data_IF_527851382869
#
_entry.id   IF_527851382869
#
_cell.length_a   1.000
_cell.length_b   1.000
_cell.length_c   1.000
_cell.angle_alpha   90.00
_cell.angle_beta   90.00
_cell.angle_gamma   90.00
#
_symmetry.space_group_name_H-M   'P 1'
#
loop_
_entity.id
_entity.type
_entity.pdbx_description
1 polymer ?
#
# COMPACT_ATOMS: atom_id res chain seq x y z
N UNK A 1 23.79 19.32 11.58
CA UNK A 1 24.16 20.11 12.79
C UNK A 1 22.72 20.25 13.91
N UNK A 2 21.82 20.43 13.58
CA UNK A 2 20.34 20.90 14.49
C UNK A 2 20.21 19.71 14.69
N UNK A 3 19.74 18.59 14.04
CA UNK A 3 19.41 16.93 14.42
C UNK A 3 20.34 16.42 15.89
N UNK A 4 21.85 16.44 15.55
CA UNK A 4 23.18 15.93 16.08
C UNK A 4 22.86 16.84 17.44
N UNK A 5 22.44 17.88 17.43
CA UNK A 5 22.52 18.94 18.92
C UNK A 5 21.19 18.71 19.37
N UNK A 6 20.22 18.50 18.80
CA UNK A 6 18.80 17.77 19.91
C UNK A 6 18.78 16.59 19.70
N UNK A 7 19.54 15.86 19.77
CA UNK A 7 19.78 13.90 20.17
C UNK A 7 20.59 14.11 21.25
N UNK A 8 21.66 15.20 21.03
CA UNK A 8 22.57 15.20 22.20
C UNK A 8 22.30 15.78 23.43
N UNK A 9 20.94 16.26 23.07
CA UNK A 9 19.86 17.36 24.68
C UNK A 9 18.68 16.42 24.82
N UNK A 10 18.40 15.30 24.05
CA UNK A 10 17.90 14.48 24.72
C UNK A 10 17.97 13.56 25.93
N UNK A 11 17.43 13.69 27.30
CA UNK A 11 17.84 13.11 28.52
C UNK A 11 17.23 11.85 28.47
N UNK A 12 17.68 10.44 28.62
CA UNK A 12 17.40 9.45 28.93
C UNK A 12 16.11 9.41 29.99
N UNK A 13 14.91 8.36 29.45
CA UNK A 13 13.70 8.39 30.74
C UNK A 13 14.69 7.98 32.37
N UNK A 14 13.69 8.68 33.21
CA UNK A 14 14.13 8.41 34.96
C UNK A 14 13.95 6.89 35.03
N UNK A 15 13.46 6.27 34.10
CA UNK A 15 13.28 4.40 34.33
C UNK A 15 14.51 3.92 33.80
N UNK A 16 14.95 4.67 32.72
CA UNK A 16 16.55 3.67 32.49
C UNK A 16 16.99 4.25 33.23
N UNK A 17 17.61 5.18 33.45
CA UNK A 17 18.58 5.78 34.09
C UNK A 17 18.59 5.27 35.62
N UNK A 18 17.49 4.48 36.11
CA UNK A 18 16.89 3.73 37.81
C UNK A 18 17.67 2.60 37.07
N UNK A 19 17.45 1.90 35.98
CA UNK A 19 17.54 0.30 35.51
C UNK A 19 18.76 0.45 35.40
N UNK A 20 19.92 1.77 34.54
CA UNK A 20 21.11 1.85 34.79
C UNK A 20 21.97 1.72 35.80
N UNK A 21 21.78 2.36 36.73
CA UNK A 21 22.33 2.62 38.40
C UNK A 21 22.43 1.28 39.23
N UNK A 22 21.15 0.72 38.86
CA UNK A 22 20.84 -0.56 39.61
C UNK A 22 21.51 -1.57 39.17
N UNK A 23 22.61 -1.62 37.68
CA UNK A 23 23.49 -2.32 37.78
C UNK A 23 22.84 -3.57 36.78
N UNK A 24 21.41 -2.79 36.19
CA UNK A 24 20.52 -3.75 35.43
C UNK A 24 20.70 -4.16 33.72
N UNK A 25 21.62 -3.99 33.34
CA UNK A 25 22.32 -3.63 32.05
C UNK A 25 22.43 -5.27 31.73
N UNK A 26 21.90 -6.09 31.76
CA UNK A 26 21.73 -7.93 31.33
C UNK A 26 22.76 -7.41 29.80
N UNK A 27 23.60 -8.62 29.32
CA UNK A 27 24.56 -8.65 28.36
C UNK A 27 23.81 -8.87 27.42
N UNK A 28 22.82 -9.08 27.00
CA UNK A 28 21.42 -10.06 25.71
C UNK A 28 20.42 -9.67 25.22
N UNK A 29 20.60 -8.19 25.72
CA UNK A 29 18.71 -7.78 25.37
C UNK A 29 18.19 -8.29 24.34
N UNK A 30 19.15 -8.84 22.77
CA UNK A 30 18.30 -9.17 21.60
C UNK A 30 17.79 -10.53 21.86
N UNK A 31 18.34 -11.69 22.70
CA UNK A 31 17.98 -12.81 23.53
C UNK A 31 16.60 -12.52 24.12
N UNK A 32 16.61 -11.77 25.20
CA UNK A 32 15.69 -11.75 25.68
C UNK A 32 14.36 -11.07 25.18
N UNK A 33 14.99 -10.38 23.94
CA UNK A 33 13.39 -9.56 23.28
C UNK A 33 12.92 -10.74 22.25
N UNK A 34 13.44 -11.41 22.12
CA UNK A 34 12.93 -12.51 20.80
C UNK A 34 13.18 -13.64 20.87
N UNK A 35 14.03 -14.33 21.63
CA UNK A 35 14.33 -15.56 21.95
C UNK A 35 13.66 -16.09 23.26
N UNK A 36 12.78 -15.37 24.28
CA UNK A 36 12.00 -15.56 25.10
C UNK A 36 10.68 -15.42 25.19
N UNK A 37 9.89 -16.43 25.14
CA UNK A 37 8.51 -16.25 23.93
C UNK A 37 7.94 -15.64 24.63
N UNK A 38 7.51 -14.94 26.37
CA UNK A 38 6.92 -14.15 27.08
C UNK A 38 7.11 -12.83 26.63
N UNK A 39 8.20 -12.15 25.66
CA UNK A 39 8.26 -10.87 25.07
C UNK A 39 8.48 -11.49 23.55
N UNK A 40 8.79 -12.22 23.03
CA UNK A 40 8.79 -12.59 21.46
C UNK A 40 6.73 -12.64 21.25
N UNK A 41 6.09 -13.36 22.03
CA UNK A 41 4.44 -13.06 21.79
C UNK A 41 3.80 -11.76 21.84
N UNK A 42 4.56 -10.69 22.62
CA UNK A 42 3.93 -9.31 22.06
C UNK A 42 4.87 -8.27 21.23
N UNK A 43 6.44 -8.81 20.69
CA UNK A 43 6.86 -8.52 19.45
C UNK A 43 5.99 -9.42 18.11
N UNK A 44 5.63 -10.73 18.42
CA UNK A 44 4.45 -10.98 17.21
C UNK A 44 3.03 -10.16 17.28
N UNK A 45 2.38 -10.06 18.25
CA UNK A 45 1.41 -8.53 18.52
C UNK A 45 1.50 -7.45 17.71
N UNK A 46 2.68 -6.80 18.18
CA UNK A 46 2.84 -5.88 17.78
C UNK A 46 3.43 -5.79 16.23
N UNK A 47 3.95 -6.67 15.52
CA UNK A 47 4.04 -6.73 14.46
C UNK A 47 2.80 -7.13 13.60
N UNK A 48 2.31 -7.99 13.71
CA UNK A 48 1.14 -8.24 13.19
C UNK A 48 -0.46 -7.38 13.47
N UNK A 49 -0.86 -7.15 14.74
CA UNK A 49 -1.68 -6.51 15.17
C UNK A 49 -1.38 -4.81 15.04
N UNK A 50 -0.35 -4.35 14.69
CA UNK A 50 -0.07 -2.71 14.90
C UNK A 50 0.70 -2.69 13.38
N UNK A 51 2.08 -2.73 13.46
CA UNK A 51 3.08 -2.35 12.23
C UNK A 51 2.57 -2.87 11.16
N UNK A 52 1.44 -4.01 10.86
CA UNK A 52 1.08 -4.73 9.61
C UNK A 52 0.14 -3.10 8.67
N UNK A 53 -1.38 -3.04 9.79
CA UNK A 53 -1.71 -2.06 9.82
C UNK A 53 -1.15 -0.71 9.36
N UNK A 54 -0.28 -0.30 10.03
CA UNK A 54 0.80 1.11 9.50
C UNK A 54 1.45 0.62 8.68
N UNK A 55 2.09 -0.18 8.43
CA UNK A 55 2.72 -0.61 6.77
C UNK A 55 1.55 -0.53 5.58
N UNK A 56 0.11 -1.03 5.78
CA UNK A 56 -0.42 -1.43 4.87
C UNK A 56 -1.65 0.02 4.46
N UNK A 57 -1.70 0.58 5.50
CA UNK A 57 -2.71 1.77 5.80
C UNK A 57 -2.28 2.91 5.39
N UNK A 58 -0.75 3.08 5.78
CA UNK A 58 -0.54 4.27 5.84
C UNK A 58 0.26 4.68 4.49
N UNK A 59 1.11 3.32 4.12
CA UNK A 59 1.63 3.74 2.53
C UNK A 59 0.52 3.15 1.83
N UNK A 60 -0.50 2.69 1.58
CA UNK A 60 -1.86 2.88 0.64
C UNK A 60 -2.22 4.02 0.86
N UNK A 61 -2.88 5.04 2.13
CA UNK A 61 -3.59 5.74 1.87
C UNK A 61 -2.34 7.15 1.61
N UNK A 62 -1.43 7.16 1.65
CA UNK A 62 0.07 7.85 1.16
C UNK A 62 0.45 7.84 -0.11
N UNK A 63 1.63 6.76 -0.03
CA UNK A 63 2.26 6.47 -1.13
C UNK A 63 1.79 5.96 -2.73
N UNK A 64 0.70 4.52 -2.50
CA UNK A 64 0.30 4.11 -3.46
C UNK A 64 -0.58 4.92 -3.95
N UNK A 65 -1.49 5.95 -2.98
CA UNK A 65 -2.43 6.78 -3.74
C UNK A 65 -1.98 7.90 -4.37
N UNK A 66 -0.76 7.83 -4.18
CA UNK A 66 0.04 8.84 -4.62
C UNK A 66 0.33 8.60 -6.15
N UNK A 67 0.38 6.85 -6.45
CA UNK A 67 1.12 6.34 -7.68
C UNK A 67 0.06 6.52 -8.28
N UNK A 68 -1.13 5.88 -7.97
CA UNK A 68 -2.36 5.27 -8.43
C UNK A 68 -2.42 6.54 -9.34
N UNK A 69 -3.06 7.54 -8.27
CA UNK A 69 -3.09 9.25 -9.17
C UNK A 69 -2.42 9.29 -10.21
N UNK A 70 -1.23 9.09 -10.29
CA UNK A 70 0.25 10.01 -11.49
C UNK A 70 0.31 8.60 -12.44
N UNK A 71 0.45 7.61 -11.90
CA UNK A 71 0.77 6.61 -12.70
C UNK A 71 -0.26 5.65 -13.00
N UNK A 72 -1.77 5.40 -12.53
CA UNK A 72 -2.70 5.22 -13.42
C UNK A 72 -3.83 5.84 -13.98
N UNK A 73 -4.18 6.98 -13.04
CA UNK A 73 -5.34 7.84 -13.28
C UNK A 73 -4.54 8.57 -14.45
N UNK A 74 -3.41 8.94 -14.68
CA UNK A 74 -2.46 9.59 -15.08
C UNK A 74 -2.55 11.46 -14.78
N UNK A 75 -3.35 11.75 -13.38
CA UNK A 75 -3.40 12.98 -12.81
C UNK A 75 -1.51 13.85 -12.97
N UNK A 76 -1.78 14.69 -13.08
CA UNK A 76 -0.42 15.95 -13.11
C UNK A 76 0.44 15.93 -12.13
N UNK A 77 1.51 15.73 -11.77
CA UNK A 77 2.31 15.45 -10.73
C UNK A 77 2.13 16.63 -10.01
N UNK A 78 2.09 17.85 -10.48
CA UNK A 78 1.91 19.26 -9.49
C UNK A 78 0.35 19.35 -8.95
N UNK A 79 -0.84 18.76 -9.38
CA UNK A 79 -1.82 18.66 -8.71
C UNK A 79 -2.14 17.41 -7.74
N UNK A 80 -1.37 16.31 -7.86
CA UNK A 80 -1.24 15.23 -6.98
C UNK A 80 -0.20 15.98 -5.83
N UNK A 81 0.78 16.33 -6.12
CA UNK A 81 1.73 17.28 -5.17
C UNK A 81 0.77 18.44 -4.21
N UNK A 82 0.09 18.94 -4.57
CA UNK A 82 -0.26 19.93 -4.12
C UNK A 82 -1.72 19.44 -2.55
N UNK A 83 -2.55 18.61 -3.66
CA UNK A 83 -3.25 17.70 -2.66
C UNK A 83 -2.88 16.95 -1.75
N UNK A 84 -1.50 16.14 -1.80
CA UNK A 84 -0.73 15.41 -0.45
C UNK A 84 0.09 16.35 0.16
N UNK A 85 0.44 17.34 0.00
CA UNK A 85 0.73 18.57 0.74
C UNK A 85 -0.59 19.04 1.80
N UNK A 86 -1.64 19.19 1.38
CA UNK A 86 -2.80 19.79 2.10
C UNK A 86 -2.76 18.61 2.64
N UNK A 87 -3.29 17.26 2.31
CA UNK A 87 -3.23 16.13 3.63
C UNK A 87 -1.99 15.83 4.51
N UNK A 88 -0.78 16.09 4.05
CA UNK A 88 0.09 16.47 5.44
C UNK A 88 -0.15 17.44 6.19
N UNK A 89 -0.40 18.59 5.86
CA UNK A 89 -0.60 19.72 7.16
C UNK A 89 -1.82 19.31 7.61
N UNK A 90 -2.85 18.96 7.05
CA UNK A 90 -4.09 18.47 7.76
C UNK A 90 -3.57 17.58 8.82
N UNK A 91 -2.82 16.31 8.59
CA UNK A 91 -2.12 14.81 9.25
C UNK A 91 -1.81 15.57 10.77
N UNK A 92 -1.05 16.66 10.93
CA UNK A 92 -0.14 17.18 12.12
C UNK A 92 -1.24 17.14 13.12
N UNK A 93 -2.39 18.22 12.80
CA UNK A 93 -3.43 17.77 13.75
C UNK A 93 -3.86 17.04 14.05
N UNK A 94 -4.21 16.02 13.19
CA UNK A 94 -5.03 14.85 13.36
C UNK A 94 -3.96 13.94 14.14
N UNK A 95 -2.66 13.85 13.88
CA UNK A 95 -2.38 13.01 14.64
C UNK A 95 -2.63 13.09 16.31
N UNK A 96 -2.08 14.62 16.47
CA UNK A 96 -2.70 15.21 18.10
C UNK A 96 -4.14 14.69 18.53
N UNK A 97 -4.83 14.87 17.78
CA UNK A 97 -6.35 14.79 18.27
C UNK A 97 -6.81 13.15 18.25
N UNK A 98 -5.99 12.32 17.40
CA UNK A 98 -6.14 11.11 17.47
C UNK A 98 -5.19 10.09 18.95
N UNK A 99 -4.06 11.21 19.09
CA UNK A 99 -3.38 10.64 20.31
C UNK A 99 -4.35 11.29 21.80
N UNK A 100 -5.08 12.67 21.38
CA UNK A 100 -5.56 12.83 23.19
C UNK A 100 -6.53 12.09 23.03
N UNK A 101 -7.48 11.56 21.84
CA UNK A 101 -8.92 10.60 21.81
C UNK A 101 -8.33 9.50 22.24
N UNK A 102 -7.05 8.80 21.60
CA UNK A 102 -6.75 7.72 22.45
C UNK A 102 -6.66 8.35 23.97
N UNK A 103 -6.02 8.44 24.56
CA UNK A 103 -6.23 9.35 26.41
C UNK A 103 -7.37 9.29 26.76
N UNK A 104 -8.37 9.40 25.88
CA UNK A 104 -9.65 9.35 26.68
C UNK A 104 -10.19 8.13 26.47
N UNK A 105 -10.17 7.49 25.28
CA UNK A 105 -11.12 6.24 24.72
C UNK A 105 -10.43 4.73 25.25
N UNK A 106 -8.97 4.80 25.16
CA UNK A 106 -8.27 3.70 24.89
C UNK A 106 -7.23 3.60 23.61
N UNK A 107 -6.48 3.03 23.66
CA UNK A 107 -5.47 2.95 22.31
C UNK A 107 -5.91 1.75 21.82
N UNK A 108 -6.58 0.97 22.22
CA UNK A 108 -7.23 -0.44 20.91
C UNK A 108 -8.18 -0.20 20.18
N UNK A 109 -9.27 0.99 20.78
CA UNK A 109 -10.21 1.16 20.08
C UNK A 109 -10.20 2.18 19.00
N UNK A 110 -9.29 3.41 19.41
CA UNK A 110 -9.00 4.56 18.54
C UNK A 110 -7.92 3.18 17.29
N UNK A 111 -7.28 2.54 17.43
CA UNK A 111 -6.54 2.25 16.53
C UNK A 111 -7.16 0.87 15.54
N UNK A 112 -8.47 0.13 16.09
CA UNK A 112 -9.49 -0.34 15.26
C UNK A 112 -9.78 0.61 14.15
N UNK A 113 -10.77 1.66 14.86
CA UNK A 113 -11.36 2.45 14.21
C UNK A 113 -10.68 3.00 12.81
N UNK A 114 -9.26 3.50 12.83
CA UNK A 114 -8.36 3.43 11.56
C UNK A 114 -8.10 2.43 11.27
N UNK A 115 -7.90 1.12 11.63
CA UNK A 115 -8.17 -0.11 10.69
C UNK A 115 -9.04 -0.27 9.65
N UNK A 116 -10.42 -0.13 10.84
CA UNK A 116 -12.10 -0.25 9.71
C UNK A 116 -12.63 0.40 9.19
N UNK A 117 -11.79 2.00 9.08
CA UNK A 117 -12.15 2.86 8.56
C UNK A 117 -11.44 3.12 7.10
N UNK A 118 -10.48 1.84 7.36
CA UNK A 118 -9.22 1.97 5.96
C UNK A 118 -9.77 1.16 5.11
N UNK A 119 -10.39 -0.10 5.63
CA UNK A 119 -11.05 -1.34 5.36
C UNK A 119 -12.33 -1.45 4.68
N UNK A 120 -12.74 -0.43 4.83
CA UNK A 120 -14.37 0.27 4.24
C UNK A 120 -14.24 1.37 3.45
N UNK A 121 -13.09 2.24 3.54
CA UNK A 121 -12.63 3.48 2.32
C UNK A 121 -12.37 3.04 1.88
N UNK A 122 -11.23 1.83 1.26
CA UNK A 122 -10.20 1.55 0.40
C UNK A 122 -10.29 1.35 -1.46
N UNK A 123 -11.36 0.42 -0.87
CA UNK A 123 -12.62 0.13 -2.95
C UNK A 123 -13.17 1.33 -3.14
N UNK A 124 -14.59 2.07 -1.95
CA UNK A 124 -15.15 2.86 -2.36
C UNK A 124 -14.41 3.98 -2.92
N UNK A 125 -13.50 4.43 -1.91
CA UNK A 125 -12.77 5.65 -2.61
C UNK A 125 -11.89 5.68 -3.58
N UNK A 126 -10.94 4.63 -3.78
CA UNK A 126 -10.49 4.70 -5.20
C UNK A 126 -11.13 4.60 -6.19
N UNK A 127 -12.38 3.58 -6.29
CA UNK A 127 -13.54 3.84 -7.41
C UNK A 127 -14.02 5.47 -7.35
N UNK A 128 -14.73 6.02 -6.51
CA UNK A 128 -14.82 7.56 -6.43
C UNK A 128 -13.57 8.52 -6.59
N UNK A 129 -12.31 8.21 -6.59
CA UNK A 129 -10.98 8.51 -6.51
C UNK A 129 -10.94 8.89 -8.21
N UNK A 130 -11.20 7.83 -8.79
CA UNK A 130 -11.31 7.71 -10.65
C UNK A 130 -11.56 8.49 -11.25
N UNK A 131 -13.78 8.54 -10.55
CA UNK A 131 -14.47 9.25 -11.06
C UNK A 131 -14.23 10.89 -10.81
N UNK A 132 -13.82 11.34 -10.12
CA UNK A 132 -13.01 12.92 -9.01
C UNK A 132 -11.80 13.17 -10.14
N UNK A 133 -10.73 12.31 -10.53
CA UNK A 133 -9.69 12.83 -10.53
C UNK A 133 -9.51 12.45 -12.20
N UNK A 134 -10.11 11.47 -12.88
CA UNK A 134 -10.17 11.46 -14.32
C UNK A 134 -11.42 10.57 -14.57
N UNK A 135 -12.69 11.43 -14.68
CA UNK A 135 -14.21 11.15 -15.48
C UNK A 135 -14.01 10.89 -16.38
N UNK A 136 -13.16 11.05 -17.50
CA UNK A 136 -12.96 10.57 -19.00
C UNK A 136 -12.34 8.73 -18.90
N UNK A 137 -11.67 9.07 -18.11
CA UNK A 137 -11.20 7.19 -17.72
C UNK A 137 -12.05 6.45 -17.53
N UNK A 138 -13.04 6.95 -16.55
CA UNK A 138 -14.18 6.10 -15.99
C UNK A 138 -15.23 5.99 -17.28
N UNK A 139 -15.67 7.18 -18.10
CA UNK A 139 -16.40 7.15 -18.81
C UNK A 139 -16.30 6.00 -20.17
N UNK A 140 -14.39 6.60 -20.66
CA UNK A 140 -13.99 5.38 -21.77
C UNK A 140 -14.05 3.48 -21.08
N UNK A 141 -13.61 3.61 -19.90
CA UNK A 141 -13.99 2.06 -19.63
C UNK A 141 -15.09 1.60 -19.87
N UNK A 142 -16.12 2.89 -18.87
CA UNK A 142 -17.67 1.99 -19.33
C UNK A 142 -17.94 2.12 -20.42
N UNK A 143 -17.40 2.82 -21.76
CA UNK A 143 -18.30 2.48 -23.11
C UNK A 143 -17.59 1.85 -23.50
N UNK A 144 -16.05 1.85 -23.61
CA UNK A 144 -15.12 0.67 -24.35
C UNK A 144 -14.27 -0.08 -23.53
N UNK A 145 -15.27 -1.50 -22.41
CA UNK A 145 -14.44 -2.55 -22.23
C UNK A 145 -12.70 -2.89 -22.76
N UNK A 146 -12.04 -3.12 -22.05
CA UNK A 146 -11.07 -4.01 -22.98
C UNK A 146 -11.01 -5.29 -22.20
N UNK A 147 -10.87 -6.54 -23.11
CA UNK A 147 -10.82 -7.40 -22.72
C UNK A 147 -9.70 -8.32 -23.77
N UNK A 148 -8.65 -9.20 -23.10
CA UNK A 148 -7.88 -9.89 -23.28
C UNK A 148 -8.27 -11.29 -23.58
N UNK A 149 -8.28 -11.72 -24.73
CA UNK A 149 -8.83 -13.06 -25.30
C UNK A 149 -7.66 -13.82 -25.60
N UNK A 150 -7.26 -14.69 -24.69
CA UNK A 150 -5.82 -15.87 -24.89
C UNK A 150 -6.04 -16.88 -24.36
N UNK A 151 -4.85 -18.02 -25.06
CA UNK A 151 -4.90 -19.13 -24.36
C UNK A 151 -4.25 -18.96 -22.51
N UNK A 152 -5.64 -19.61 -21.76
CA UNK A 152 -5.07 -19.70 -20.24
C UNK A 152 -3.67 -19.90 -20.16
N UNK A 153 -3.36 -21.29 -20.58
CA UNK A 153 -2.40 -21.75 -20.65
C UNK A 153 -0.62 -21.22 -20.37
N UNK A 154 -1.17 -20.21 -21.67
CA UNK A 154 0.38 -19.35 -22.40
C UNK A 154 0.42 -17.72 -21.22
N UNK A 155 -0.78 -17.42 -20.04
CA UNK A 155 -0.59 -16.63 -19.38
C UNK A 155 0.09 -16.91 -18.50
N UNK A 156 1.33 -15.79 -18.17
CA UNK A 156 1.90 -16.10 -16.72
C UNK A 156 1.52 -14.88 -15.72
N UNK A 157 1.42 -15.34 -14.87
CA UNK A 157 1.28 -14.73 -12.95
C UNK A 157 2.32 -13.26 -13.53
N UNK A 158 2.42 -11.71 -13.69
CA UNK A 158 3.22 -10.88 -13.86
C UNK A 158 3.82 -10.53 -12.98
N UNK A 159 4.01 -11.89 -11.94
CA UNK A 159 5.13 -11.22 -10.61
C UNK A 159 6.40 -11.54 -10.54
N UNK A 160 7.24 -10.99 -10.83
CA UNK A 160 8.86 -11.26 -10.63
C UNK A 160 9.41 -10.09 -9.67
N UNK A 161 9.87 -10.65 -8.33
CA UNK A 161 10.64 -9.80 -7.89
C UNK A 161 12.01 -9.50 -8.37
N UNK A 162 12.57 -10.67 -8.71
CA UNK A 162 14.27 -10.70 -8.84
C UNK A 162 14.38 -10.05 -10.52
N UNK A 163 13.56 -10.16 -11.62
CA UNK A 163 13.27 -9.27 -12.57
C UNK A 163 14.34 -10.44 -13.60
N UNK A 164 14.07 -11.83 -13.28
CA UNK A 164 14.37 -12.28 -14.44
C UNK A 164 13.79 -12.98 -15.16
N UNK A 165 12.20 -13.26 -15.15
CA UNK A 165 11.41 -13.82 -15.87
C UNK A 165 10.87 -12.75 -17.15
N UNK A 166 11.47 -13.08 -18.55
CA UNK A 166 11.44 -12.46 -19.57
C UNK A 166 9.82 -12.05 -20.09
N UNK A 167 8.65 -12.84 -19.51
CA UNK A 167 6.87 -12.60 -20.02
C UNK A 167 7.06 -12.26 -21.53
N UNK A 168 7.29 -13.51 -22.36
CA UNK A 168 7.33 -13.38 -23.68
C UNK A 168 6.12 -13.95 -24.14
N UNK A 169 4.93 -14.28 -23.89
CA UNK A 169 3.82 -15.18 -24.58
C UNK A 169 3.23 -14.15 -25.18
N UNK A 170 2.21 -14.43 -26.04
CA UNK A 170 1.65 -13.28 -26.40
C UNK A 170 0.54 -12.80 -25.46
N UNK A 171 0.42 -13.49 -24.67
CA UNK A 171 -0.58 -13.01 -23.29
C UNK A 171 -0.11 -12.18 -22.11
N UNK A 172 1.10 -12.38 -22.46
CA UNK A 172 2.06 -11.79 -21.67
C UNK A 172 2.09 -10.41 -21.52
N UNK A 173 2.43 -10.28 -23.26
CA UNK A 173 2.72 -9.21 -23.45
C UNK A 173 1.89 -8.30 -23.68
N UNK A 174 0.69 -8.60 -23.98
CA UNK A 174 -0.78 -8.30 -23.90
C UNK A 174 -1.13 -7.19 -22.42
N UNK A 175 -1.42 -8.62 -21.67
CA UNK A 175 -1.40 -8.35 -20.14
C UNK A 175 -0.60 -7.35 -19.91
N UNK A 176 0.72 -6.72 -19.93
CA UNK A 176 1.56 -5.96 -19.42
C UNK A 176 1.61 -4.91 -19.95
N UNK A 177 1.54 -4.38 -21.11
CA UNK A 177 1.16 -3.31 -21.93
C UNK A 177 0.00 -2.93 -21.21
N UNK A 178 -0.91 -3.36 -21.21
CA UNK A 178 -2.52 -2.75 -20.86
C UNK A 178 -2.12 -2.27 -19.24
N UNK A 179 -1.33 -3.42 -18.28
CA UNK A 179 -1.09 -2.89 -17.15
C UNK A 179 -0.31 -1.65 -16.59
N UNK A 180 0.80 -1.66 -17.62
CA UNK A 180 1.11 -0.48 -17.62
C UNK A 180 0.93 0.91 -18.10
N UNK A 181 -0.01 0.74 -19.41
CA UNK A 181 -1.09 1.39 -19.56
C UNK A 181 -2.01 2.34 -18.29
N UNK A 182 -2.26 1.57 -17.19
CA UNK A 182 -3.01 1.53 -16.22
C UNK A 182 -5.03 1.49 -16.52
N UNK A 183 -4.93 0.55 -17.60
CA UNK A 183 -6.23 0.52 -17.92
C UNK A 183 -6.58 -1.60 -17.60
N UNK A 184 -7.75 -1.29 -16.90
CA UNK A 184 -8.48 -2.49 -16.55
C UNK A 184 -9.09 -3.54 -17.63
N UNK A 185 -8.63 -4.66 -17.87
CA UNK A 185 -9.14 -5.52 -18.51
C UNK A 185 -9.91 -6.61 -18.14
N UNK A 186 -10.62 -7.30 -19.11
CA UNK A 186 -11.89 -8.68 -18.55
C UNK A 186 -10.61 -9.94 -19.36
N UNK A 187 -10.03 -10.99 -18.71
CA UNK A 187 -9.78 -11.88 -19.31
C UNK A 187 -10.78 -12.79 -19.94
N UNK A 188 -11.00 -13.41 -21.18
CA UNK A 188 -11.69 -14.66 -21.80
C UNK A 188 -10.86 -15.19 -22.50
N UNK A 189 -11.07 -16.38 -22.50
CA UNK A 189 -10.40 -18.08 -22.63
C UNK A 189 -10.85 -18.04 -24.17
N UNK A 190 -9.25 -18.12 -24.90
CA UNK A 190 -9.37 -18.11 -26.16
C UNK A 190 -8.91 -20.39 -26.49
N UNK A 191 -9.36 -20.36 -27.43
CA UNK A 191 -8.93 -21.93 -28.20
C UNK A 191 -7.40 -22.14 -27.87
N UNK A 192 -6.91 -22.99 -27.29
CA UNK A 192 -5.42 -23.85 -26.96
C UNK A 192 -4.87 -23.44 -27.91
N UNK A 193 -3.89 -22.19 -27.92
CA UNK A 193 -2.45 -22.32 -29.03
C UNK A 193 -3.08 -20.78 -29.65
N UNK A 194 -3.66 -20.11 -29.41
CA UNK A 194 -4.35 -19.04 -30.08
C UNK A 194 -3.51 -18.41 -29.46
N UNK A 195 -2.98 -17.12 -30.79
CA UNK A 195 -2.32 -15.62 -30.21
C UNK A 195 -3.25 -15.28 -29.43
N UNK A 196 -3.01 -14.06 -28.10
CA UNK A 196 -3.88 -13.33 -27.69
C UNK A 196 -4.00 -11.84 -28.16
N UNK A 197 -5.44 -11.60 -28.25
CA UNK A 197 -5.64 -10.65 -28.98
C UNK A 197 -6.15 -10.07 -27.73
N UNK A 198 -6.26 -8.16 -28.01
CA UNK A 198 -6.91 -7.49 -26.87
C UNK A 198 -7.64 -6.53 -28.04
N UNK A 199 -8.81 -6.72 -27.33
CA UNK A 199 -10.53 -5.95 -27.83
C UNK A 199 -10.48 -4.54 -26.84
N UNK A 200 -10.46 -3.61 -27.41
CA UNK A 200 -10.92 -2.57 -27.34
C UNK A 200 -12.49 -1.47 -27.63
N UNK A 201 -13.33 -2.00 -27.09
CA UNK A 201 -14.54 -2.04 -27.83
C UNK A 201 -14.94 -2.52 -28.93
N UNK A 202 -15.26 -1.92 -29.71
CA UNK A 202 -14.84 -2.98 -31.26
C UNK A 202 -14.04 -3.03 -32.29
N UNK A 203 -12.86 -2.90 -31.52
CA UNK A 203 -11.37 -2.61 -32.03
C UNK A 203 -10.63 -3.36 -31.93
N UNK A 204 -10.23 -4.85 -32.65
CA UNK A 204 -9.18 -6.23 -32.02
C UNK A 204 -8.02 -5.53 -32.25
N UNK A 205 -6.52 -5.52 -31.43
CA UNK A 205 -5.72 -5.44 -31.74
C UNK A 205 -4.78 -7.17 -31.23
N UNK A 206 -4.48 -7.57 -32.58
CA UNK A 206 -3.82 -8.52 -32.43
C UNK A 206 -2.21 -8.82 -31.70
N UNK A 207 -2.23 -9.76 -30.10
CA UNK A 207 -0.71 -9.47 -30.00
C UNK A 207 0.41 -10.43 -30.47
N UNK A 208 1.35 -10.36 -30.00
CA UNK A 208 2.83 -10.91 -30.78
C UNK A 208 3.50 -11.80 -29.60
N UNK A 209 3.82 -13.51 -30.54
CA UNK A 209 3.90 -14.34 -29.97
C UNK A 209 5.89 -13.84 -30.37
N UNK A 210 6.31 -13.53 -28.63
CA UNK A 210 7.75 -13.65 -28.76
C UNK A 210 8.56 -14.70 -28.08
N UNK A 211 7.71 -15.89 -27.67
CA UNK A 211 8.61 -17.11 -27.15
C UNK A 211 9.54 -17.60 -28.26
N UNK A 212 10.85 -17.45 -27.57
CA UNK A 212 12.25 -18.25 -28.33
C UNK A 212 12.96 -16.77 -28.99
N UNK A 213 12.50 -15.85 -28.87
CA UNK A 213 13.35 -14.38 -29.23
C UNK A 213 14.25 -13.84 -28.32
N UNK A 214 15.21 -13.31 -28.76
CA UNK A 214 16.49 -12.64 -28.00
C UNK A 214 15.74 -11.22 -27.27
N UNK A 215 16.55 -10.94 -25.98
CA UNK A 215 15.19 -9.48 -25.32
C UNK A 215 15.43 -8.75 -25.92
N UNK A 216 16.02 -7.98 -26.93
CA UNK A 216 15.92 -7.23 -27.87
C UNK A 216 14.74 -7.35 -28.82
N UNK A 217 14.25 -8.42 -29.38
CA UNK A 217 13.24 -9.34 -29.89
C UNK A 217 12.16 -9.33 -28.91
N UNK A 218 11.92 -9.59 -27.90
CA UNK A 218 10.96 -9.57 -27.20
C UNK A 218 10.79 -8.11 -26.89
N UNK A 219 12.01 -7.10 -26.36
CA UNK A 219 11.64 -5.72 -26.00
C UNK A 219 10.63 -5.13 -27.56
N UNK A 220 11.22 -5.19 -28.70
CA UNK A 220 11.05 -4.73 -29.44
C UNK A 220 9.33 -5.24 -29.87
N UNK A 221 8.89 -6.01 -30.06
CA UNK A 221 7.44 -6.89 -30.00
C UNK A 221 6.10 -6.17 -28.94
N UNK A 222 7.15 -5.84 -28.04
CA UNK A 222 6.28 -5.55 -26.78
C UNK A 222 6.24 -3.39 -26.79
N UNK A 223 6.94 -3.00 -27.81
CA UNK A 223 7.15 -1.53 -28.37
C UNK A 223 6.06 -1.63 -29.56
N UNK A 224 5.85 -2.53 -30.12
CA UNK A 224 4.78 -2.65 -31.18
C UNK A 224 3.50 -2.83 -30.72
N UNK A 225 3.58 -4.19 -30.10
CA UNK A 225 2.32 -4.06 -29.44
C UNK A 225 1.63 -3.09 -29.12
N UNK A 226 2.62 -2.62 -27.75
CA UNK A 226 1.73 -1.20 -26.59
C UNK A 226 1.56 0.07 -27.58
N UNK A 227 2.11 0.28 -28.94
CA UNK A 227 2.09 0.84 -29.65
C UNK A 227 0.56 1.56 -30.45
N UNK A 228 0.05 -0.15 -31.02
CA UNK A 228 -1.09 -0.73 -31.57
C UNK A 228 -2.01 -0.11 -30.61
N UNK A 229 -2.09 -0.92 -29.35
CA UNK A 229 -2.75 -0.67 -28.06
C UNK A 229 -3.38 0.79 -27.62
N UNK A 230 -2.11 1.74 -28.10
CA UNK A 230 -2.17 2.89 -27.48
C UNK A 230 -2.82 3.78 -27.96
N UNK A 231 -2.72 3.13 -29.75
CA UNK A 231 -3.66 3.13 -30.72
C UNK A 231 -5.14 3.62 -30.79
N UNK A 232 -5.35 2.47 -30.54
CA UNK A 232 -6.53 1.74 -30.35
C UNK A 232 -7.25 2.13 -29.32
N UNK A 233 -6.97 2.36 -27.81
CA UNK A 233 -7.47 3.39 -27.00
C UNK A 233 -7.58 4.68 -27.04
N UNK A 234 -6.89 5.05 -28.07
CA UNK A 234 -6.98 6.71 -28.01
C UNK A 234 -8.43 6.78 -28.90
N UNK A 235 -8.40 5.90 -30.28
CA UNK A 235 -9.91 5.64 -30.81
C UNK A 235 -10.79 5.74 -29.76
N UNK A 236 -10.98 4.44 -29.13
CA UNK A 236 -12.33 4.39 -28.21
C UNK A 236 -12.19 5.57 -27.36
N UNK A 237 -11.39 6.45 -27.12
CA UNK A 237 -11.81 7.19 -26.27
C UNK A 237 -10.70 7.80 -25.08
N UNK A 238 -9.90 6.84 -24.86
CA UNK A 238 -9.26 6.76 -23.58
C UNK A 238 -8.44 8.11 -23.27
N UNK A 239 -8.25 8.74 -22.47
CA UNK A 239 -7.43 10.32 -22.32
C UNK A 239 -6.15 9.30 -21.91
N UNK A 240 -4.96 9.95 -22.34
CA UNK A 240 -3.45 10.02 -22.53
C UNK A 240 -3.10 10.30 -21.06
N UNK A 241 -3.53 11.35 -20.42
CA UNK A 241 -3.62 12.67 -19.48
C UNK A 241 -5.19 12.67 -18.75
N UNK A 242 -5.27 12.68 -17.75
CA UNK A 242 -6.40 13.04 -16.99
C UNK A 242 -6.73 14.75 -17.17
N UNK A 243 -7.75 15.52 -17.69
CA UNK A 243 -8.28 16.72 -17.84
C UNK A 243 -8.34 17.50 -17.18
N UNK A 244 -7.65 18.70 -16.75
CA UNK A 244 -7.28 18.94 -15.39
C UNK A 244 -8.65 20.24 -15.39
N UNK A 245 -8.90 20.45 -16.03
CA UNK A 245 -10.71 20.91 -16.03
C UNK A 245 -11.89 20.14 -15.41
N UNK A 246 -11.69 18.76 -15.87
CA UNK A 246 -13.29 18.15 -15.25
C UNK A 246 -12.46 17.57 -13.72
N UNK A 247 -11.14 17.70 -13.75
CA UNK A 247 -10.76 16.87 -12.20
C UNK A 247 -11.20 17.70 -11.26
N UNK A 248 -11.74 17.02 -10.42
CA UNK A 248 -12.97 17.69 -9.03
C UNK A 248 -11.67 17.70 -7.60
N UNK A 249 -10.85 18.33 -7.53
CA UNK A 249 -9.84 18.81 -6.78
C UNK A 249 -10.80 19.20 -5.16
N UNK A 250 -11.90 19.21 -4.68
CA UNK A 250 -12.01 18.95 -3.48
C UNK A 250 -12.66 17.79 -3.35
N UNK A 251 -13.59 17.70 -4.38
CA UNK A 251 -13.84 15.50 -3.71
C UNK A 251 -12.70 14.96 -3.83
N UNK A 252 -11.60 14.86 -4.47
CA UNK A 252 -10.40 14.17 -4.37
C UNK A 252 -9.70 14.29 -3.06
N UNK A 253 -9.65 15.85 -2.71
CA UNK A 253 -8.96 15.99 -1.19
C UNK A 253 -9.63 15.35 -0.16
N UNK A 254 -11.32 15.35 -0.30
CA UNK A 254 -11.97 14.88 0.85
C UNK A 254 -12.12 13.18 0.43
N UNK A 255 -11.64 13.13 -0.45
CA UNK A 255 -11.27 11.08 -0.35
C UNK A 255 -10.15 10.86 0.22
N UNK A 256 -8.97 11.79 0.03
CA UNK A 256 -7.75 11.34 0.55
C UNK A 256 -7.68 11.69 2.10
N UNK A 257 -8.65 12.62 2.67
CA UNK A 257 -8.90 12.98 4.08
C UNK A 257 -9.53 11.53 5.17
N UNK A 258 -10.47 11.22 3.93
CA UNK A 258 -10.63 9.77 4.53
C UNK A 258 -9.77 8.67 5.01
N UNK A 259 -9.25 8.88 3.98
CA UNK A 259 -7.88 8.11 3.98
C UNK A 259 -6.40 8.42 5.26
N UNK A 260 -6.17 9.97 4.61
CA UNK A 260 -5.26 10.39 5.74
C UNK A 260 -6.31 10.25 7.43
N UNK A 261 -7.11 10.20 7.47
CA UNK A 261 -8.50 9.91 9.02
C UNK A 261 -7.94 8.62 9.46
N UNK A 262 -8.43 7.64 8.29
CA UNK A 262 -7.71 6.19 8.94
C UNK A 262 -6.42 6.12 9.38
N UNK A 263 -5.83 6.73 8.93
CA UNK A 263 -4.24 6.58 8.86
C UNK A 263 -3.76 7.33 10.12
N UNK A 264 -3.97 8.33 10.52
CA UNK A 264 -3.88 9.00 11.67
C UNK A 264 -4.29 8.53 12.92
N UNK A 265 -6.08 7.87 12.89
CA UNK A 265 -6.35 7.32 13.85
C UNK A 265 -5.68 5.73 14.48
N UNK A 266 -4.81 5.08 13.16
CA UNK A 266 -4.17 4.21 13.67
C UNK A 266 -2.64 4.78 14.10
N UNK A 267 -1.93 5.40 13.13
CA UNK A 267 -1.04 5.85 13.94
C UNK A 267 -0.79 6.92 15.41
N UNK A 268 -1.60 7.98 15.30
CA UNK A 268 -1.65 8.39 16.61
C UNK A 268 -1.64 8.33 18.28
N UNK A 269 -1.89 6.87 18.76
CA UNK A 269 -2.22 6.25 19.69
C UNK A 269 -0.86 5.12 19.24
N UNK A 270 -0.14 4.51 18.20
CA UNK A 270 0.55 4.08 17.94
C UNK A 270 1.85 3.90 19.06
N UNK A 271 2.56 4.84 19.40
CA UNK A 271 4.08 5.43 20.24
C UNK A 271 3.32 4.87 21.59
N UNK A 272 2.38 5.25 22.16
CA UNK A 272 1.99 4.87 23.23
C UNK A 272 1.83 3.55 23.30
N UNK A 273 0.92 2.86 22.87
CA UNK A 273 0.29 1.86 22.59
C UNK A 273 2.14 0.29 22.91
N UNK A 274 2.62 0.77 21.57
CA UNK A 274 3.96 -0.13 21.52
C UNK A 274 4.96 0.13 23.10
N UNK A 275 4.84 1.68 23.52
CA UNK A 275 5.29 2.27 25.20
C UNK A 275 4.75 1.27 26.08
N UNK A 276 3.72 1.10 26.05
CA UNK A 276 2.71 0.72 27.40
C UNK A 276 2.98 -0.81 26.95
N UNK A 277 3.02 -1.86 26.22
CA UNK A 277 3.17 -2.95 25.65
C UNK A 277 3.88 -3.95 26.04
N UNK A 278 5.66 -3.21 25.73
CA UNK A 278 7.19 -3.67 25.74
C UNK A 278 7.27 -3.35 27.32
N UNK A 279 8.13 -4.06 28.16
CA UNK A 279 9.19 -4.22 29.14
C UNK A 279 10.17 -2.69 28.89
N UNK A 280 10.44 -1.54 30.11
CA UNK A 280 11.30 -0.65 29.89
C UNK A 280 13.03 -1.22 29.27
N UNK A 281 13.16 -2.49 29.80
CA UNK A 281 14.19 -2.87 29.21
C UNK A 281 14.99 -3.75 27.92
N UNK A 282 13.82 -3.87 27.67
CA UNK A 282 14.05 -4.35 25.91
C UNK A 282 13.19 -3.58 25.20
N UNK A 283 12.37 -2.48 25.66
CA UNK A 283 11.49 -2.15 25.02
C UNK A 283 11.81 -1.68 23.14
N UNK A 284 13.00 -0.62 23.00
CA UNK A 284 13.93 -0.08 21.87
C UNK A 284 14.21 -1.44 21.29
N UNK A 285 14.67 -2.03 21.83
CA UNK A 285 14.98 -3.31 20.87
C UNK A 285 14.11 -4.09 20.19
N UNK A 286 13.31 -4.58 21.14
CA UNK A 286 11.74 -5.44 21.04
C UNK A 286 11.16 -4.72 19.81
N UNK A 287 10.92 -2.96 19.64
CA UNK A 287 10.21 -2.73 18.86
C UNK A 287 10.39 -2.89 17.37
N UNK A 288 12.38 -2.16 17.03
CA UNK A 288 12.95 -2.22 15.90
C UNK A 288 12.72 -3.27 14.69
N UNK A 289 12.36 -4.87 15.27
CA UNK A 289 11.60 -5.64 14.22
C UNK A 289 10.66 -5.27 13.86
N UNK A 290 9.66 -5.57 14.77
CA UNK A 290 8.03 -5.46 14.13
C UNK A 290 7.80 -3.88 13.17
N UNK A 291 8.92 -2.94 13.75
CA UNK A 291 9.09 -1.26 12.63
C UNK A 291 9.32 -1.94 11.55
N UNK A 292 10.52 -2.80 11.49
CA UNK A 292 11.28 -2.72 10.09
C UNK A 292 10.18 -3.46 9.27
N UNK A 293 10.22 -4.58 9.90
CA UNK A 293 9.32 -5.63 8.84
C UNK A 293 7.93 -4.86 8.77
N UNK A 294 7.28 -4.41 9.35
CA UNK A 294 5.52 -3.70 9.01
C UNK A 294 5.90 -2.48 7.98
N UNK A 295 6.89 -1.83 8.68
CA UNK A 295 7.50 -0.77 7.33
C UNK A 295 7.73 -0.92 6.24
N UNK A 296 8.88 -1.92 6.72
CA UNK A 296 10.04 -1.62 5.49
C UNK A 296 9.59 -2.68 4.27
N UNK A 297 8.51 -3.93 5.08
CA UNK A 297 8.06 -5.05 3.74
C UNK A 297 6.94 -4.66 3.56
N UNK A 298 5.67 -4.68 4.56
CA UNK A 298 4.43 -3.98 4.62
C UNK A 298 4.30 -3.22 3.54
N UNK A 299 5.42 -1.90 3.63
CA UNK A 299 4.96 -0.32 3.48
C UNK A 299 5.65 -0.35 2.36
N UNK A 300 6.99 -0.70 2.14
CA UNK A 300 7.82 -0.73 1.09
C UNK A 300 7.73 -1.72 -0.05
N UNK A 301 7.17 -2.94 0.06
CA UNK A 301 6.77 -3.69 -0.82
C UNK A 301 5.48 -3.19 -2.01
N UNK A 302 4.96 -2.94 -1.37
CA UNK A 302 3.17 -2.21 -1.69
C UNK A 302 2.98 -1.64 -3.01
N UNK A 303 3.75 -1.14 -3.61
CA UNK A 303 3.66 -0.39 -4.78
C UNK A 303 3.47 -2.06 -6.10
N UNK A 304 5.13 -2.56 -5.53
CA UNK A 304 5.43 -3.46 -6.44
C UNK A 304 4.32 -4.83 -5.94
N UNK A 305 3.95 -4.85 -5.24
CA UNK A 305 3.36 -6.11 -5.12
C UNK A 305 1.81 -5.86 -5.42
N UNK A 306 1.35 -4.60 -5.23
CA UNK A 306 0.03 -4.35 -5.49
C UNK A 306 0.10 -4.30 -7.42
N UNK A 307 1.21 -3.54 -7.85
CA UNK A 307 0.98 -3.82 -9.54
C UNK A 307 0.96 -5.16 -10.00
N UNK A 308 2.33 -6.27 -9.29
CA UNK A 308 2.55 -7.21 -9.74
C UNK A 308 0.31 -8.05 -9.53
N UNK A 309 -0.40 -7.51 -8.82
CA UNK A 309 -1.93 -8.18 -8.01
C UNK A 309 -2.50 -7.27 -9.60
N UNK A 310 -2.00 -6.24 -9.91
CA UNK A 310 -3.50 -5.19 -11.10
C UNK A 310 -2.71 -6.19 -12.47
N UNK A 311 -1.72 -6.89 -12.58
CA UNK A 311 -1.00 -7.20 -13.48
C UNK A 311 -1.47 -8.62 -13.19
N UNK A 312 -1.47 -9.01 -12.56
CA UNK A 312 -2.27 -10.82 -12.60
C UNK A 312 -3.77 -11.03 -13.00
N UNK A 313 -4.42 -9.60 -12.20
CA UNK A 313 -5.98 -9.92 -12.24
C UNK A 313 -6.92 -8.93 -13.51
N UNK A 314 -5.80 -8.09 -14.11
CA UNK A 314 -6.01 -7.34 -15.01
C UNK A 314 -7.11 -6.00 -14.40
N UNK A 315 -7.19 -5.92 -13.26
CA UNK A 315 -8.11 -4.86 -12.61
C UNK A 315 -7.51 -3.98 -11.90
N UNK A 316 -7.26 -2.60 -11.81
CA UNK A 316 -6.40 -1.41 -11.33
C UNK A 316 -6.53 -1.59 -9.93
N UNK A 317 -7.68 -2.35 -9.21
CA UNK A 317 -8.30 -1.83 -8.30
C UNK A 317 -7.80 -3.21 -7.26
N UNK A 318 -7.48 -3.87 -7.76
CA UNK A 318 -7.07 -5.58 -6.67
C UNK A 318 -5.64 -5.06 -6.33
N UNK A 319 -5.04 -4.03 -6.74
CA UNK A 319 -3.81 -4.04 -6.05
C UNK A 319 -3.92 -3.60 -4.13
N UNK A 320 -4.99 -3.18 -4.13
CA UNK A 320 -5.49 -2.80 -3.07
C UNK A 320 -5.46 -3.99 -1.92
N UNK A 321 -5.90 -5.41 -2.29
CA UNK A 321 -6.18 -6.54 -2.18
C UNK A 321 -4.76 -6.74 -0.75
N UNK A 322 -3.72 -6.60 -1.20
CA UNK A 322 -2.65 -6.09 -0.69
C UNK A 322 -2.66 -5.82 0.73
N UNK A 323 -2.61 -3.98 0.67
CA UNK A 323 -3.09 -3.61 1.97
C UNK A 323 -4.64 -4.01 2.99
N UNK A 324 -5.76 -4.29 2.22
CA UNK A 324 -6.76 -4.79 2.94
C UNK A 324 -5.81 -5.97 3.68
N UNK A 325 -5.33 -7.07 3.02
CA UNK A 325 -5.20 -8.49 3.34
C UNK A 325 -4.09 -8.65 4.77
N UNK A 326 -3.03 -7.18 4.66
CA UNK A 326 -2.20 -7.40 5.50
C UNK A 326 -3.28 -6.48 6.98
N UNK A 327 -4.47 -5.40 6.59
CA UNK A 327 -4.75 -5.27 7.63
C UNK A 327 -6.03 -5.82 8.16
N UNK A 328 -6.71 -6.85 7.59
CA UNK A 328 -7.57 -7.89 7.95
C UNK A 328 -6.85 -8.26 9.02
N UNK A 329 -5.66 -8.44 9.07
CA UNK A 329 -4.69 -9.54 10.07
C UNK A 329 -4.75 -9.08 10.90
N UNK A 330 -4.19 -7.84 11.08
CA UNK A 330 -3.76 -6.49 11.78
C UNK A 330 -5.15 -6.34 12.75
N UNK A 331 -6.20 -6.06 11.76
CA UNK A 331 -7.60 -6.06 12.97
C UNK A 331 -8.00 -7.47 13.57
N UNK A 332 -7.76 -8.74 12.80
CA UNK A 332 -7.99 -9.46 13.81
C UNK A 332 -7.20 -10.48 15.11
N UNK A 333 -6.37 -9.47 14.93
CA UNK A 333 -4.66 -9.78 15.55
C UNK A 333 -5.10 -9.00 17.34
N UNK A 334 -5.38 -7.54 16.51
CA UNK A 334 -5.84 -6.41 18.00
C UNK A 334 -7.26 -6.92 18.31
N UNK A 335 -7.76 -7.36 17.76
CA UNK A 335 -9.27 -8.03 17.99
C UNK A 335 -8.87 -8.86 19.37
N UNK A 336 -7.95 -9.94 19.34
CA UNK A 336 -8.26 -11.15 20.20
C UNK A 336 -7.30 -11.07 20.83
N UNK A 337 -5.59 -10.39 20.29
CA UNK A 337 -5.02 -10.87 21.40
C UNK A 337 -3.95 -9.45 22.18
N UNK A 338 -4.42 -8.35 21.15
CA UNK A 338 -4.16 -6.63 21.71
C UNK A 338 -5.02 -5.98 22.98
N UNK A 339 -4.17 -6.30 23.98
CA UNK A 339 -5.45 -5.72 24.96
C UNK A 339 -5.01 -4.65 24.82
N UNK A 340 -6.39 -3.94 26.17
CA UNK A 340 -6.45 -2.48 26.04
C UNK A 340 -4.85 -1.46 27.11
N UNK A 341 -4.32 -1.26 26.74
CA UNK A 341 -3.05 -0.64 27.16
C UNK A 341 -2.66 0.92 27.88
N UNK A 342 -3.83 1.49 28.11
CA UNK A 342 -4.29 2.79 28.19
C UNK A 342 -4.32 2.93 29.84
N UNK A 343 -3.38 3.40 30.67
CA UNK A 343 -3.05 3.74 31.68
C UNK A 343 -2.59 2.27 32.49
N UNK A 344 -1.68 1.42 31.93
CA UNK A 344 -1.13 0.54 32.08
C UNK A 344 0.03 1.36 32.97
N UNK A 345 0.89 0.71 34.60
CA UNK A 345 1.47 0.75 34.94
C UNK A 345 2.44 0.38 34.24
N UNK A 346 4.04 1.73 34.19
CA UNK A 346 5.28 0.63 33.41
C UNK A 346 6.02 0.37 34.16
N UNK A 347 5.92 0.67 35.41
CA UNK A 347 7.02 -0.11 36.51
C UNK A 347 6.42 -1.73 37.01
N UNK A 348 5.56 -2.10 36.55
CA UNK A 348 4.55 -3.22 36.62
C UNK A 348 4.44 -4.06 35.47
N UNK A 349 5.52 -3.60 34.32
CA UNK A 349 5.81 -4.59 33.10
C UNK A 349 7.00 -4.93 33.29
N UNK A 350 7.72 -6.10 34.36
CA UNK A 350 8.71 -6.51 34.50
C UNK A 350 8.66 -8.08 33.54
#
# INVERSE_FOLDING_TARGET
AISLWIRLKLHESPAYTRMEAEGGARRAPYREAFLTWKNGRWVLIALAGIMFAQGAVWYAGYFYTRFFMERVLKVDTNTVDQLILLITLASAAMYVFFGWLSDRVGRKPVMLFGMILALVAFFPGFHALTQAANPALAEAQARAPVVVVADPATCAVQFDPVGKAAFSSSCDIAKSVLSNAGVSYRNEPAAPGAVAEVTVGSIVVPSVEATGLPAAGIKAARADVDARIKAALTEAGYPAKADPARLNFGLCFLILMVFMTAACALYGPQAAALVELFPTRVRYTAMSLPYNIGTGWVGGLLPAASFALVAASGNIYFGLWYSVAFTLIAVGVTLIWLPETRGRDLDAIE
#
